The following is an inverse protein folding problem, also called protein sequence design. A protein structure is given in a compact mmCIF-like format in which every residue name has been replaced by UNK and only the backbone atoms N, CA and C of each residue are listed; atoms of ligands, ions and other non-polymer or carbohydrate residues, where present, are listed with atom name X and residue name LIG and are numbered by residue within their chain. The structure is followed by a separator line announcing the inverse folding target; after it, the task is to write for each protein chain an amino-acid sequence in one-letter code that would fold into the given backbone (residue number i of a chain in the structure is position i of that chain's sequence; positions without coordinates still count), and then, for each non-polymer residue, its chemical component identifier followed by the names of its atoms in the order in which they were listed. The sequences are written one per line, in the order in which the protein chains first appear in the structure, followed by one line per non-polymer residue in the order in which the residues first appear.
data_IF_695694728285
#
_entry.id   IF_695694728285
#
_cell.length_a   1.000
_cell.length_b   1.000
_cell.length_c   1.000
_cell.angle_alpha   90.00
_cell.angle_beta   90.00
_cell.angle_gamma   90.00
#
_symmetry.space_group_name_H-M   'P 1'
#
loop_
_entity.id
_entity.type
_entity.pdbx_description
1 polymer ?
#
# COMPACT_ATOMS: atom_id res chain seq x y z
N UNK A 1 -27.08 5.27 -14.12
CA UNK A 1 -25.66 5.33 -13.94
C UNK A 1 -25.35 3.51 -13.88
N UNK A 2 -24.32 3.13 -14.83
CA UNK A 2 -23.79 2.23 -14.85
C UNK A 2 -23.34 1.60 -13.80
N UNK A 3 -22.68 0.56 -13.48
CA UNK A 3 -22.02 0.07 -12.28
C UNK A 3 -20.60 1.06 -12.55
N UNK A 4 -19.79 1.19 -13.56
CA UNK A 4 -18.69 1.62 -13.53
C UNK A 4 -18.55 3.36 -13.33
N UNK A 5 -19.85 4.22 -13.14
CA UNK A 5 -20.06 5.51 -13.22
C UNK A 5 -20.85 5.44 -11.67
N UNK A 6 -20.96 4.15 -11.20
CA UNK A 6 -21.38 4.22 -9.35
C UNK A 6 -19.85 4.07 -8.63
N UNK A 7 -19.51 3.49 -9.13
CA UNK A 7 -17.86 3.35 -8.54
C UNK A 7 -16.65 4.42 -8.65
N UNK A 8 -17.29 4.97 -10.07
CA UNK A 8 -16.16 6.29 -10.01
C UNK A 8 -16.91 7.63 -8.65
N UNK A 9 -18.19 7.32 -8.94
CA UNK A 9 -18.96 8.68 -7.78
C UNK A 9 -18.68 8.01 -7.00
N UNK A 10 -18.93 7.27 -6.63
CA UNK A 10 -18.31 7.06 -4.64
C UNK A 10 -16.72 7.04 -4.50
N UNK A 11 -16.01 6.76 -5.81
CA UNK A 11 -14.31 6.49 -5.63
C UNK A 11 -14.00 8.47 -5.44
N UNK A 12 -14.63 9.06 -6.27
CA UNK A 12 -14.62 10.47 -6.28
C UNK A 12 -15.26 11.09 -5.10
N UNK A 13 -16.39 10.57 -4.24
CA UNK A 13 -16.79 11.07 -2.79
C UNK A 13 -15.83 11.00 -1.91
N UNK A 14 -14.93 9.79 -2.08
CA UNK A 14 -13.95 9.15 -0.77
C UNK A 14 -12.81 10.23 -1.11
N UNK A 15 -11.80 10.44 -2.51
CA UNK A 15 -11.36 11.54 -2.51
C UNK A 15 -10.93 13.01 -2.10
N UNK A 16 -12.80 13.34 -2.34
CA UNK A 16 -13.52 14.72 -1.56
C UNK A 16 -12.88 14.22 -0.08
N UNK A 17 -13.62 13.38 0.78
CA UNK A 17 -13.44 13.21 1.93
C UNK A 17 -12.39 13.01 2.58
N UNK A 18 -11.21 12.69 2.02
CA UNK A 18 -9.41 12.62 2.05
C UNK A 18 -9.06 14.38 1.97
N UNK A 19 -9.39 15.24 1.15
CA UNK A 19 -9.43 16.74 0.47
C UNK A 19 -9.83 17.15 1.80
N UNK A 20 -11.00 16.57 2.71
CA UNK A 20 -11.30 17.35 4.00
C UNK A 20 -10.85 16.89 5.57
N UNK A 21 -10.49 16.08 4.85
CA UNK A 21 -9.28 15.21 5.92
C UNK A 21 -10.35 14.08 6.85
N UNK A 22 -12.01 14.06 6.07
CA UNK A 22 -12.13 13.04 6.46
C UNK A 22 -12.01 11.81 6.68
N UNK A 23 -11.06 11.07 7.30
CA UNK A 23 -10.63 9.87 6.90
C UNK A 23 -11.43 8.63 6.80
N UNK A 24 -12.68 8.61 7.74
CA UNK A 24 -13.11 7.73 8.09
C UNK A 24 -14.42 7.77 7.01
N UNK A 25 -14.85 9.04 6.43
CA UNK A 25 -15.95 8.87 5.44
C UNK A 25 -14.76 8.30 4.01
N UNK A 26 -13.71 8.65 3.57
CA UNK A 26 -13.03 8.29 2.89
C UNK A 26 -12.92 6.37 2.84
N UNK A 27 -12.23 6.44 4.07
CA UNK A 27 -12.63 4.27 4.07
C UNK A 27 -13.47 4.43 3.73
N UNK A 28 -14.49 4.53 4.17
CA UNK A 28 -15.96 3.91 3.80
C UNK A 28 -16.22 4.19 2.52
N UNK A 29 -15.89 5.03 1.91
CA UNK A 29 -16.66 5.43 0.65
C UNK A 29 -15.67 4.31 -0.45
N UNK A 30 -14.39 4.55 -0.50
CA UNK A 30 -13.49 3.60 -0.74
C UNK A 30 -13.85 1.70 -0.88
N UNK A 31 -13.96 1.14 0.29
CA UNK A 31 -14.45 0.36 0.79
C UNK A 31 -15.85 -0.08 -0.17
N UNK A 32 -17.15 0.40 -0.59
CA UNK A 32 -18.25 0.82 -0.95
C UNK A 32 -17.87 0.36 -2.60
N UNK A 33 -16.92 1.41 -3.08
CA UNK A 33 -16.37 1.22 -4.72
C UNK A 33 -15.56 -0.27 -4.49
N UNK A 34 -14.89 -0.94 -3.57
CA UNK A 34 -14.01 -2.32 -3.87
C UNK A 34 -15.30 -3.44 -3.70
N UNK A 35 -16.27 -3.18 -2.83
CA UNK A 35 -17.41 -4.22 -2.98
C UNK A 35 -18.00 -4.25 -4.34
N UNK A 36 -18.22 -2.96 -5.28
CA UNK A 36 -18.68 -3.30 -6.21
C UNK A 36 -18.14 -3.48 -7.42
N UNK A 37 -16.90 -3.80 -7.30
CA UNK A 37 -15.57 -4.35 -8.47
C UNK A 37 -16.25 -5.66 -8.78
N UNK A 38 -15.42 -5.43 -10.33
CA UNK A 38 -16.49 -7.19 -11.00
C UNK A 38 -14.64 -7.28 -11.70
N UNK A 39 -14.98 -8.76 -12.51
CA UNK A 39 -14.26 -8.92 -13.61
C UNK A 39 -13.90 -8.15 -14.39
N UNK A 40 -14.79 -7.46 -14.69
CA UNK A 40 -14.69 -6.60 -16.23
C UNK A 40 -13.84 -4.89 -15.63
N UNK A 41 -14.31 -4.90 -14.24
CA UNK A 41 -13.32 -3.61 -13.79
C UNK A 41 -11.93 -3.34 -13.40
N UNK A 42 -10.96 -4.38 -14.42
CA UNK A 42 -10.05 -4.84 -13.80
C UNK A 42 -8.58 -3.88 -14.26
N UNK A 43 -9.41 -3.14 -15.10
CA UNK A 43 -8.71 -1.72 -16.06
C UNK A 43 -8.64 -0.71 -14.91
N UNK A 44 -10.11 -0.67 -14.05
CA UNK A 44 -10.19 0.53 -12.63
C UNK A 44 -9.24 0.06 -11.55
N UNK A 45 -9.52 -1.48 -11.05
CA UNK A 45 -9.77 -1.91 -9.46
C UNK A 45 -8.30 -1.47 -9.13
N UNK A 46 -7.37 -1.84 -9.83
CA UNK A 46 -6.07 -1.46 -9.24
C UNK A 46 -5.77 0.21 -8.61
N UNK A 47 -6.41 1.42 -9.20
CA UNK A 47 -6.72 3.03 -8.75
C UNK A 47 -7.53 2.91 -7.74
N UNK A 48 -8.75 1.99 -7.60
CA UNK A 48 -9.36 2.14 -6.27
C UNK A 48 -8.97 1.37 -5.07
N UNK A 49 -8.14 0.11 -5.42
CA UNK A 49 -7.60 -0.03 -4.42
C UNK A 49 -6.37 0.60 -3.77
N UNK A 50 -5.72 1.13 -4.52
CA UNK A 50 -4.52 2.21 -3.96
C UNK A 50 -5.34 3.63 -3.15
N UNK A 51 -6.77 4.00 -3.69
CA UNK A 51 -7.26 4.61 -2.72
C UNK A 51 -7.64 4.40 -1.52
N UNK A 52 -7.87 3.10 -1.00
CA UNK A 52 -8.19 2.53 0.11
C UNK A 52 -7.72 2.20 1.03
N UNK A 53 -6.21 1.85 0.44
CA UNK A 53 -5.22 1.23 1.18
C UNK A 53 -4.28 2.60 1.40
N UNK A 54 -4.42 3.73 0.82
CA UNK A 54 -4.28 5.22 1.25
C UNK A 54 -5.02 5.71 2.49
N UNK A 55 -6.34 5.61 2.26
CA UNK A 55 -7.28 5.92 3.74
C UNK A 55 -6.90 5.13 5.02
N UNK A 56 -6.67 3.73 4.33
CA UNK A 56 -5.37 2.87 5.83
C UNK A 56 -5.07 3.41 6.14
N UNK A 57 -3.83 3.58 5.31
CA UNK A 57 -2.49 4.15 5.48
C UNK A 57 -2.88 5.43 6.68
N UNK A 58 -3.48 6.30 6.05
CA UNK A 58 -3.49 7.35 7.24
C UNK A 58 -4.35 7.56 8.26
N UNK A 59 -5.21 6.18 8.49
CA UNK A 59 -5.86 6.22 9.76
C UNK A 59 -5.05 4.91 10.40
N UNK A 60 -3.77 4.61 10.14
CA UNK A 60 -3.09 3.81 10.80
C UNK A 60 -3.45 2.43 10.74
N UNK A 61 -4.09 1.60 9.74
CA UNK A 61 -4.77 0.70 9.71
C UNK A 61 -3.41 -0.36 8.79
N UNK A 62 -2.35 -0.13 8.89
CA UNK A 62 -1.41 -0.51 8.34
C UNK A 62 -1.56 -1.66 7.56
N UNK A 63 -1.74 -2.80 8.74
CA UNK A 63 -2.06 -4.35 8.14
C UNK A 63 -2.96 -4.74 6.58
N UNK A 64 -3.94 -3.43 6.93
CA UNK A 64 -5.28 -3.41 5.76
C UNK A 64 -4.75 -2.55 4.78
N UNK A 65 -3.90 -1.13 4.97
CA UNK A 65 -3.51 -0.60 4.13
C UNK A 65 -2.03 -1.54 3.19
N UNK A 66 -1.66 -2.44 3.62
CA UNK A 66 -0.83 -3.84 2.95
C UNK A 66 -1.69 -4.72 1.87
N UNK A 67 -3.00 -5.32 2.29
CA UNK A 67 -3.35 -6.20 1.94
C UNK A 67 -4.10 -5.04 0.23
N UNK A 68 -4.42 -4.02 1.10
CA UNK A 68 -5.17 -3.01 -0.67
C UNK A 68 -4.51 -2.98 -1.75
N UNK A 69 -3.07 -2.20 -0.86
CA UNK A 69 -1.71 -1.75 -1.96
C UNK A 69 -1.33 -2.72 -2.39
N UNK A 70 -1.06 -4.73 -1.91
CA UNK A 70 -1.08 -5.57 -2.94
C UNK A 70 -1.94 -6.08 -3.83
N UNK A 71 -3.04 -5.61 -3.63
CA UNK A 71 -4.38 -5.61 -5.10
C UNK A 71 -4.42 -4.89 -6.25
N UNK A 72 -3.01 -3.47 -5.31
CA UNK A 72 -3.01 -2.25 -6.10
C UNK A 72 -2.09 -2.53 -7.21
N UNK A 73 -1.37 -2.93 -6.54
CA UNK A 73 -0.01 -3.37 -7.40
C UNK A 73 0.24 -4.06 -8.40
N UNK A 74 -0.90 -5.70 -7.77
CA UNK A 74 -1.17 -6.67 -8.80
C UNK A 74 0.09 -7.64 -9.27
N UNK A 75 0.23 -8.07 -10.22
CA UNK A 75 0.94 -8.94 -10.72
C UNK A 75 1.73 -8.28 -12.41
N UNK A 76 1.03 -7.09 -12.92
CA UNK A 76 1.38 -5.95 -14.10
C UNK A 76 2.64 -5.19 -13.68
N UNK A 77 3.17 -4.18 -14.35
CA UNK A 77 3.77 -3.13 -14.05
C UNK A 77 3.03 -1.94 -13.05
N UNK A 78 3.74 -2.27 -11.90
CA UNK A 78 2.30 -0.98 -10.53
C UNK A 78 2.48 0.60 -11.04
N UNK A 79 1.97 1.17 -10.97
CA UNK A 79 2.21 2.54 -10.44
C UNK A 79 2.81 2.64 -9.40
N UNK A 80 3.87 3.54 -9.72
CA UNK A 80 5.25 4.24 -8.76
C UNK A 80 4.35 4.60 -7.45
N UNK A 81 3.39 5.09 -7.28
CA UNK A 81 2.94 5.22 -5.97
C UNK A 81 2.03 4.29 -5.71
N UNK A 82 1.45 3.01 -5.95
CA UNK A 82 1.08 1.98 -5.50
C UNK A 82 2.51 1.46 -4.88
N UNK A 83 3.45 1.21 -5.05
CA UNK A 83 4.48 0.38 -4.59
C UNK A 83 5.10 0.78 -3.60
N UNK A 84 5.36 2.36 -3.62
CA UNK A 84 5.70 2.97 -2.43
C UNK A 84 4.92 2.81 -1.78
N UNK A 85 3.83 3.26 -1.64
CA UNK A 85 2.94 3.18 -0.15
C UNK A 85 2.93 2.12 0.06
N UNK A 86 2.70 0.78 -0.80
CA UNK A 86 3.40 -0.78 0.03
C UNK A 86 4.68 -1.19 0.27
N UNK A 87 5.42 -0.23 0.25
CA UNK A 87 7.04 -0.29 1.04
C UNK A 87 6.65 -0.21 2.57
N UNK A 88 6.29 1.17 2.13
CA UNK A 88 5.84 1.83 3.59
C UNK A 88 5.28 1.30 4.69
N UNK A 89 3.84 0.75 3.90
CA UNK A 89 3.17 0.15 4.66
C UNK A 89 3.05 -1.21 5.50
N UNK A 90 4.43 -1.77 3.81
CA UNK A 90 4.68 -3.12 4.96
C UNK A 90 6.03 -2.71 5.93
N UNK A 91 6.29 -1.53 5.90
CA UNK A 91 7.89 -1.47 6.78
C UNK A 91 6.65 -0.86 8.38
N UNK A 92 5.90 -0.36 8.45
CA UNK A 92 5.22 0.33 9.78
C UNK A 92 4.19 -0.86 10.01
N UNK A 93 3.72 -1.77 9.12
CA UNK A 93 2.89 -3.00 9.30
C UNK A 93 4.01 -4.08 9.99
N UNK A 94 5.60 -3.74 10.22
CA UNK A 94 5.91 -4.70 10.35
C UNK A 94 6.93 -5.70 9.76
N UNK A 95 6.18 -5.68 8.54
CA UNK A 95 6.21 -6.88 7.49
C UNK A 95 7.85 -6.82 6.88
N UNK A 96 9.06 -6.76 7.62
CA UNK A 96 10.04 -6.48 7.09
C UNK A 96 11.03 -7.22 5.65
N UNK A 97 10.21 -7.96 5.54
CA UNK A 97 10.74 -9.23 4.44
C UNK A 97 9.90 -8.54 3.32
N UNK A 98 8.62 -8.90 3.41
CA UNK A 98 7.94 -7.93 2.26
C UNK A 98 8.00 -6.65 1.85
N UNK A 99 8.46 -5.56 2.89
CA UNK A 99 8.72 -4.43 2.73
C UNK A 99 10.05 -4.53 1.96
N UNK A 100 11.14 -5.39 2.12
CA UNK A 100 12.17 -4.75 1.66
C UNK A 100 12.59 -5.87 0.48
N UNK A 101 11.47 -6.78 -0.06
CA UNK A 101 11.55 -7.17 -1.46
C UNK A 101 10.91 -6.13 -2.80
N UNK A 102 9.82 -5.27 -1.48
CA UNK A 102 9.14 -4.46 -2.36
C UNK A 102 10.13 -3.42 -2.57
N UNK A 103 10.72 -2.53 -1.57
CA UNK A 103 11.65 -1.77 -1.96
C UNK A 103 12.55 -1.77 -3.02
N UNK A 104 13.22 -2.87 -3.02
CA UNK A 104 14.15 -3.38 -4.34
C UNK A 104 13.33 -3.31 -5.66
N UNK A 105 12.34 -4.21 -5.37
CA UNK A 105 11.20 -3.97 -6.70
C UNK A 105 10.95 -2.76 -7.23
N UNK A 106 10.93 -1.72 -6.01
CA UNK A 106 10.53 -0.11 -6.39
C UNK A 106 11.97 0.66 -6.65
N UNK A 107 12.75 -0.12 -6.18
CA UNK A 107 14.03 0.83 -6.63
C UNK A 107 14.24 0.53 -7.92
N UNK A 108 14.52 -0.79 -8.55
CA UNK A 108 14.59 -1.53 -9.67
C UNK A 108 13.71 -0.54 -10.81
N UNK A 109 12.75 -0.22 -11.07
CA UNK A 109 11.76 0.26 -11.54
C UNK A 109 11.65 1.78 -11.43
N UNK A 110 12.00 2.60 -10.85
CA UNK A 110 11.68 3.96 -10.08
C UNK A 110 12.93 4.39 -9.36
N UNK A 111 13.92 3.73 -9.49
CA UNK A 111 15.34 4.38 -8.34
C UNK A 111 14.93 4.86 -7.11
N UNK A 112 15.55 5.51 -5.94
CA UNK A 112 15.49 5.55 -5.17
C UNK A 112 13.99 5.88 -4.16
N UNK A 113 14.16 5.28 -3.49
CA UNK A 113 12.62 5.45 -2.36
C UNK A 113 12.59 6.66 -2.30
N UNK A 114 11.71 7.47 -1.89
CA UNK A 114 11.31 8.90 -1.55
C UNK A 114 11.74 8.92 0.21
N UNK A 115 10.86 7.65 0.11
CA UNK A 115 10.76 7.87 2.04
C UNK A 115 12.25 7.40 2.82
N UNK A 116 12.87 7.93 3.56
CA UNK A 116 13.79 7.79 3.60
C UNK A 116 13.52 6.80 5.51
N UNK A 117 13.19 7.21 6.18
CA UNK A 117 12.62 6.33 6.96
C UNK A 117 12.01 4.84 7.01
N UNK A 118 11.41 4.72 5.91
CA UNK A 118 10.92 3.55 5.44
C UNK A 118 12.55 2.57 5.69
N UNK A 119 13.37 2.91 4.91
CA UNK A 119 14.98 2.75 4.48
C UNK A 119 15.64 2.78 6.15
N UNK A 120 15.62 3.52 6.81
CA UNK A 120 16.09 3.59 8.13
C UNK A 120 15.93 2.63 9.15
N UNK A 121 14.34 2.41 9.03
CA UNK A 121 13.72 1.31 9.59
C UNK A 121 14.01 -0.34 9.54
N UNK A 122 13.94 -0.40 7.82
CA UNK A 122 14.66 -1.72 7.62
C UNK A 122 15.94 -2.05 7.40
N UNK A 123 16.99 -0.96 7.63
CA UNK A 123 18.56 -0.92 7.88
C UNK A 123 18.75 -1.56 9.47
N UNK A 124 17.90 -1.07 10.34
CA UNK A 124 17.92 -1.30 11.62
C UNK A 124 17.86 -2.78 11.81
N UNK A 125 16.23 -3.00 10.89
CA UNK A 125 15.92 -4.56 11.38
C UNK A 125 17.02 -5.67 11.25
N UNK A 126 17.86 -5.53 9.57
CA UNK A 126 18.45 -6.49 9.58
C UNK A 126 19.98 -6.33 10.16
N UNK A 127 20.13 -4.97 10.50
CA UNK A 127 21.34 -5.33 11.59
C UNK A 127 21.03 -6.53 12.60
N UNK A 128 20.14 -5.85 13.28
CA UNK A 128 19.47 -6.85 14.70
C UNK A 128 20.11 -8.73 14.46
N UNK A 129 18.88 -8.80 12.93
CA UNK A 129 18.70 -10.04 13.05
C UNK A 129 20.02 -10.64 12.30
N UNK A 130 21.26 -10.24 11.70
CA UNK A 130 22.72 -10.76 11.67
C UNK A 130 23.03 -10.83 12.65
N UNK A 131 23.43 -9.85 13.27
CA UNK A 131 23.82 -9.95 14.60
C UNK A 131 23.11 -11.23 16.03
N UNK A 132 21.71 -11.65 15.53
CA UNK A 132 21.16 -12.67 16.43
C UNK A 132 21.83 -13.74 15.64
N UNK A 133 22.09 -14.23 14.01
CA UNK A 133 22.11 -15.10 13.23
C UNK A 133 23.66 -15.10 13.84
N UNK A 134 24.99 -14.21 13.63
CA UNK A 134 25.93 -14.71 14.13
C UNK A 134 26.74 -14.96 15.30
N UNK A 135 25.50 -15.07 16.23
CA UNK A 135 25.92 -15.41 17.51
C UNK A 135 25.33 -16.82 18.05
N UNK A 136 24.06 -17.31 17.44
CA UNK A 136 23.76 -18.66 17.14
C UNK A 136 24.79 -19.64 16.44
N UNK A 137 25.47 -18.91 15.64
CA UNK A 137 26.60 -19.84 14.73
C UNK A 137 28.13 -19.76 15.62
N UNK A 138 28.05 -19.44 16.55
CA UNK A 138 29.65 -19.37 17.28
C UNK A 138 29.10 -20.46 18.85
N UNK A 139 28.35 -20.89 18.82
CA UNK A 139 27.51 -21.38 19.94
C UNK A 139 27.51 -23.11 19.56
#
# INVERSE_FOLDING_TARGET
MTPREEIQSISNAGCEALGESDLVAAMQSFERAVRMLLPEHDDIAPVVYENLGLAYLNLGFDQAGVRAFNRAVGDAEPREQSLRYLVTCSARAGLYLDARRNLERYERLFGAHPDGFTTVALDRFYRVERERQQKVTIL
#
